data_IF_568942042808
#
_entry.id   IF_568942042808
#
_cell.length_a   1.000
_cell.length_b   1.000
_cell.length_c   1.000
_cell.angle_alpha   90.00
_cell.angle_beta   90.00
_cell.angle_gamma   90.00
#
_symmetry.space_group_name_H-M   'P 1'
#
loop_
_entity.id
_entity.type
_entity.pdbx_description
1 polymer ?
#
# COMPACT_ATOMS: atom_id res chain seq x y z
N UNK A 1 3.57 15.49 4.31
CA UNK A 1 2.34 15.06 3.68
C UNK A 1 2.79 14.88 2.44
N UNK A 2 3.71 15.59 1.24
CA UNK A 2 3.44 15.15 0.22
C UNK A 2 4.43 13.73 0.06
N UNK A 3 5.02 14.19 0.82
CA UNK A 3 6.19 13.04 0.65
C UNK A 3 5.67 11.75 1.49
N UNK A 4 4.63 11.59 2.33
CA UNK A 4 4.70 10.87 3.00
C UNK A 4 3.51 9.80 2.11
N UNK A 5 2.11 10.66 1.40
CA UNK A 5 1.86 10.24 0.32
C UNK A 5 2.58 9.06 -0.38
N UNK A 6 3.17 10.07 -1.20
CA UNK A 6 4.33 9.47 -2.33
C UNK A 6 5.11 8.30 -1.91
N UNK A 7 5.65 7.88 -0.79
CA UNK A 7 6.06 6.93 0.20
C UNK A 7 5.81 5.91 0.24
N UNK A 8 4.17 5.62 0.94
CA UNK A 8 2.92 5.34 0.79
C UNK A 8 2.48 4.55 0.08
N UNK A 9 2.47 5.24 -1.65
CA UNK A 9 2.01 4.82 -3.06
C UNK A 9 3.13 3.76 -3.20
N UNK A 10 4.46 4.09 -3.44
CA UNK A 10 5.38 3.50 -3.55
C UNK A 10 5.30 2.08 -3.55
N UNK A 11 5.67 2.28 -1.64
CA UNK A 11 5.27 0.77 -0.95
C UNK A 11 4.16 0.04 -1.19
N UNK A 12 3.17 0.50 -1.42
CA UNK A 12 1.86 -0.30 -1.91
C UNK A 12 2.21 -0.72 -3.19
N UNK A 13 2.31 -0.06 -4.15
CA UNK A 13 2.77 -0.24 -5.19
C UNK A 13 3.90 -1.77 -5.39
N UNK A 14 4.57 -1.63 -4.66
CA UNK A 14 5.65 -2.93 -5.08
C UNK A 14 5.37 -4.17 -3.90
N UNK A 15 4.74 -3.91 -2.99
CA UNK A 15 3.59 -4.74 -2.08
C UNK A 15 2.56 -5.35 -3.23
N UNK A 16 1.68 -4.99 -4.29
CA UNK A 16 0.95 -5.03 -5.03
C UNK A 16 1.47 -6.02 -6.13
N UNK A 17 2.50 -5.26 -6.50
CA UNK A 17 3.74 -6.19 -7.60
C UNK A 17 4.24 -7.64 -7.11
N UNK A 18 4.59 -7.56 -6.28
CA UNK A 18 5.14 -8.29 -5.75
C UNK A 18 4.33 -9.91 -4.64
N UNK A 19 2.93 -9.34 -4.51
CA UNK A 19 1.71 -10.66 -4.13
C UNK A 19 0.85 -10.68 -4.73
N UNK A 20 -0.17 -9.71 -5.95
CA UNK A 20 -0.67 -10.00 -6.46
C UNK A 20 -0.64 -9.74 -7.87
N UNK A 21 0.49 -8.97 -8.31
CA UNK A 21 0.85 -8.69 -9.84
C UNK A 21 -0.02 -7.41 -9.91
N UNK A 22 -0.74 -7.25 -9.29
CA UNK A 22 -1.52 -5.95 -9.61
C UNK A 22 -0.66 -4.43 -9.62
N UNK A 23 -1.73 -3.56 -10.25
CA UNK A 23 -0.76 -2.06 -9.89
C UNK A 23 -1.60 -1.31 -9.36
N UNK A 24 -1.14 0.04 -8.59
CA UNK A 24 -1.74 1.09 -7.51
C UNK A 24 -2.90 1.36 -8.66
N UNK A 25 -3.08 1.68 -9.65
CA UNK A 25 -3.94 1.82 -10.51
C UNK A 25 -5.11 1.26 -10.51
N UNK A 26 -5.28 -0.19 -9.91
CA UNK A 26 -5.65 -1.17 -10.39
C UNK A 26 -6.93 -1.31 -8.67
N UNK A 27 -6.34 -0.30 -7.83
CA UNK A 27 -6.78 -0.11 -6.52
C UNK A 27 -7.06 1.30 -5.69
N UNK A 28 -8.06 1.24 -4.81
CA UNK A 28 -8.33 2.56 -4.56
C UNK A 28 -7.22 3.56 -3.72
N UNK A 29 -5.90 3.17 -4.14
CA UNK A 29 -4.49 3.33 -3.05
C UNK A 29 -3.88 4.40 -4.12
N UNK A 30 -4.58 4.41 -5.75
CA UNK A 30 -4.09 5.70 -6.48
C UNK A 30 -4.49 6.73 -5.92
N UNK A 31 -5.50 6.62 -5.26
CA UNK A 31 -6.22 7.59 -4.83
C UNK A 31 -5.41 8.71 -3.48
N UNK A 32 -5.09 10.30 -3.79
CA UNK A 32 -4.43 10.72 -2.67
C UNK A 32 -4.73 11.22 -1.63
N UNK A 33 -6.88 10.92 -1.27
CA UNK A 33 -7.42 11.37 -0.72
C UNK A 33 -7.20 10.56 0.72
N UNK A 34 -7.38 8.94 -0.20
CA UNK A 34 -7.21 8.32 0.59
C UNK A 34 -6.44 7.37 1.37
N UNK A 35 -4.61 8.04 0.58
CA UNK A 35 -3.73 7.48 1.07
C UNK A 35 -3.68 8.44 2.11
N UNK A 36 -3.90 9.65 1.81
CA UNK A 36 -4.13 10.83 3.17
C UNK A 36 -4.64 9.87 4.37
N UNK A 37 -6.06 10.51 4.62
CA UNK A 37 -7.03 9.32 5.42
C UNK A 37 -5.98 8.13 6.23
N UNK A 38 -5.43 6.98 5.84
CA UNK A 38 -5.10 5.99 5.74
C UNK A 38 -3.73 6.69 6.88
N UNK A 39 -3.21 7.51 6.48
CA UNK A 39 -1.73 8.32 6.99
C UNK A 39 -2.08 8.95 7.92
N UNK A 40 -3.38 9.54 8.32
CA UNK A 40 -3.65 10.16 9.36
C UNK A 40 -4.25 9.32 10.53
N UNK A 41 -4.95 8.38 10.08
CA UNK A 41 -5.49 7.01 10.98
C UNK A 41 -4.14 6.39 11.16
N UNK A 42 -3.17 6.33 10.83
CA UNK A 42 -1.81 5.62 11.34
C UNK A 42 -2.07 4.24 10.34
N UNK A 43 -2.37 3.78 9.76
CA UNK A 43 -2.96 2.52 8.95
C UNK A 43 -1.70 2.72 7.80
N UNK A 44 -0.80 1.40 7.86
CA UNK A 44 0.13 1.00 7.26
C UNK A 44 -0.39 0.51 5.94
N UNK A 45 0.36 0.57 4.62
CA UNK A 45 0.55 -0.24 3.19
C UNK A 45 -0.10 -0.88 3.29
N UNK A 46 0.80 -2.39 4.12
CA UNK A 46 0.12 -3.92 4.29
C UNK A 46 -1.35 -3.89 4.73
N UNK A 47 -1.62 -2.77 5.96
CA UNK A 47 -3.43 -2.82 6.39
C UNK A 47 -3.83 -2.32 5.36
N UNK A 48 -3.86 -1.37 4.49
CA UNK A 48 -4.80 -1.13 3.68
C UNK A 48 -4.70 -1.91 2.64
N UNK A 49 -3.56 -2.24 1.76
CA UNK A 49 -3.64 -3.62 0.89
C UNK A 49 -5.06 -4.66 1.71
N UNK A 50 -4.45 -5.28 2.48
CA UNK A 50 -5.23 -6.37 3.52
C UNK A 50 -6.94 -5.71 3.27
N UNK A 51 -7.16 -4.60 3.87
CA UNK A 51 -8.71 -3.43 4.14
C UNK A 51 -9.34 -4.01 2.40
N UNK A 52 -8.36 -3.86 0.91
CA UNK A 52 -8.80 -4.36 -0.16
C UNK A 52 -9.01 -5.07 -0.82
N UNK A 53 -8.88 -6.49 0.24
CA UNK A 53 -9.22 -7.79 -0.27
C UNK A 53 -8.05 -8.84 -0.73
N UNK A 54 -6.86 -7.69 -0.62
CA UNK A 54 -5.56 -8.30 -1.30
C UNK A 54 -4.60 -9.16 -0.26
N UNK A 55 -4.93 -10.37 0.56
CA UNK A 55 -4.56 -10.90 1.41
C UNK A 55 -2.89 -10.92 1.26
N UNK A 56 -2.14 -9.90 1.91
CA UNK A 56 -0.68 -9.72 2.15
C UNK A 56 -0.19 -10.42 3.35
N UNK A 57 0.67 -11.45 3.40
CA UNK A 57 0.87 -12.45 4.15
C UNK A 57 2.23 -11.53 4.19
N UNK A 58 2.30 -10.99 6.30
CA UNK A 58 3.16 -10.10 6.36
C UNK A 58 4.71 -10.85 6.47
N UNK A 59 4.42 -12.37 6.66
CA UNK A 59 5.72 -13.45 6.42
C UNK A 59 5.75 -13.86 5.17
N UNK A 60 5.31 -13.27 4.03
CA UNK A 60 6.23 -13.02 2.58
C UNK A 60 6.83 -12.23 1.77
N UNK A 61 6.38 -10.69 2.69
CA UNK A 61 7.01 -9.67 2.92
C UNK A 61 9.21 -9.64 3.01
N UNK A 62 9.68 -10.41 2.03
CA UNK A 62 11.20 -10.15 1.86
C UNK A 62 11.73 -8.94 1.66
N UNK A 63 11.52 -7.96 2.58
CA UNK A 63 12.66 -6.71 2.24
C UNK A 63 14.05 -7.19 2.31
N UNK A 64 14.81 -7.19 1.29
CA UNK A 64 16.15 -7.12 1.62
C UNK A 64 16.43 -5.56 1.75
N UNK A 65 17.66 -5.58 2.80
CA UNK A 65 18.17 -4.37 2.99
C UNK A 65 19.01 -3.74 1.96
#
# INVERSE_FOLDING_TARGET
>A
MRYDIVRFKLLSHMLLMQHSGMTLSDTILCDDEKIKNFIEEGISPVEAINQIGIPIKPSEISISY
#
